data_IF_552576326190
#
_entry.id   IF_552576326190
#
_cell.length_a   1.000
_cell.length_b   1.000
_cell.length_c   1.000
_cell.angle_alpha   90.00
_cell.angle_beta   90.00
_cell.angle_gamma   90.00
#
_symmetry.space_group_name_H-M   'P 1'
#
loop_
_entity.id
_entity.type
_entity.pdbx_description
1 polymer ?
#
# COMPACT_ATOMS: atom_id res chain seq x y z
N UNK A 1 14.94 -13.89 -18.71
CA UNK A 1 14.48 -14.04 -18.05
C UNK A 1 14.75 -13.30 -16.37
N UNK A 2 13.89 -12.53 -15.83
CA UNK A 2 14.31 -11.35 -14.58
C UNK A 2 13.95 -12.46 -13.49
N UNK A 3 14.70 -12.19 -12.50
CA UNK A 3 14.17 -12.85 -10.72
C UNK A 3 12.97 -12.53 -11.13
N UNK A 4 12.58 -11.52 -10.99
CA UNK A 4 10.89 -11.30 -10.67
C UNK A 4 9.71 -11.75 -11.62
N UNK A 5 10.41 -11.80 -13.46
CA UNK A 5 9.01 -12.72 -14.03
C UNK A 5 9.51 -14.01 -13.70
N UNK A 6 10.79 -14.78 -13.56
CA UNK A 6 10.78 -16.24 -12.92
C UNK A 6 9.79 -16.09 -11.85
N UNK A 7 9.98 -15.35 -10.66
CA UNK A 7 9.18 -15.57 -9.48
C UNK A 7 7.70 -15.90 -9.76
N UNK A 8 7.37 -14.56 -10.31
CA UNK A 8 5.92 -14.23 -10.81
C UNK A 8 5.40 -15.49 -11.51
N UNK A 9 6.40 -16.14 -12.32
CA UNK A 9 5.57 -17.79 -12.95
C UNK A 9 5.65 -18.84 -11.97
N UNK A 10 6.50 -18.87 -11.13
CA UNK A 10 6.91 -20.21 -9.92
C UNK A 10 5.82 -20.15 -8.92
N UNK A 11 5.29 -19.01 -8.45
CA UNK A 11 4.39 -18.55 -7.14
C UNK A 11 2.67 -18.88 -8.17
N UNK A 12 2.31 -18.29 -9.52
CA UNK A 12 1.68 -18.53 -10.11
C UNK A 12 1.36 -19.89 -11.13
N UNK A 13 1.96 -20.68 -10.49
CA UNK A 13 2.19 -22.25 -11.67
C UNK A 13 1.08 -23.36 -10.61
N UNK A 14 0.35 -23.64 -11.57
CA UNK A 14 -0.67 -24.31 -10.63
C UNK A 14 -0.06 -25.49 -9.89
N UNK A 15 -0.83 -26.42 -9.15
CA UNK A 15 -0.26 -27.06 -8.01
C UNK A 15 0.18 -26.29 -6.65
N UNK A 16 0.62 -25.15 -6.71
CA UNK A 16 1.00 -23.99 -5.74
C UNK A 16 2.00 -24.32 -4.91
N UNK A 17 2.91 -25.36 -5.33
CA UNK A 17 4.43 -25.96 -4.66
C UNK A 17 5.08 -24.71 -3.94
N UNK A 18 5.51 -23.29 -4.98
CA UNK A 18 6.10 -22.47 -4.48
C UNK A 18 5.39 -21.37 -3.42
N UNK A 19 4.04 -21.49 -3.84
CA UNK A 19 3.16 -20.29 -2.95
C UNK A 19 3.06 -21.10 -1.58
N UNK A 20 2.48 -22.02 -1.71
CA UNK A 20 2.85 -22.55 -0.13
C UNK A 20 3.60 -23.00 0.46
N UNK A 21 4.64 -22.89 0.03
CA UNK A 21 6.28 -23.01 0.68
C UNK A 21 6.73 -21.63 1.45
N UNK A 22 6.62 -22.42 2.84
CA UNK A 22 6.73 -21.70 4.25
C UNK A 22 7.74 -20.67 4.02
N UNK A 23 9.01 -20.86 3.47
CA UNK A 23 10.61 -19.39 3.04
C UNK A 23 10.30 -19.14 1.79
N UNK A 24 9.39 -19.86 0.22
CA UNK A 24 10.08 -19.72 -0.82
C UNK A 24 9.73 -17.96 -1.02
N UNK A 25 8.56 -17.33 -0.53
CA UNK A 25 8.54 -16.00 -1.21
C UNK A 25 9.51 -15.47 -0.35
N UNK A 26 9.58 -15.03 1.08
CA UNK A 26 10.87 -14.56 1.85
C UNK A 26 11.88 -14.67 1.18
N UNK A 27 12.54 -15.90 0.67
CA UNK A 27 13.79 -16.06 0.30
C UNK A 27 13.67 -14.66 -1.50
N UNK A 28 12.83 -15.64 -1.99
CA UNK A 28 12.74 -14.60 -3.31
C UNK A 28 12.48 -13.39 -3.12
N UNK A 29 11.88 -12.56 -2.03
CA UNK A 29 11.38 -11.31 -1.62
C UNK A 29 13.14 -10.17 -1.13
N UNK A 30 13.80 -10.97 -0.34
CA UNK A 30 15.21 -10.81 0.09
C UNK A 30 15.95 -11.11 -0.97
N UNK A 31 15.75 -11.66 -2.05
CA UNK A 31 16.93 -11.71 -3.14
C UNK A 31 16.70 -10.20 -4.18
N UNK A 32 15.25 -10.59 -4.38
CA UNK A 32 14.73 -9.17 -5.15
C UNK A 32 15.13 -7.80 -4.00
N UNK A 33 15.52 -7.80 -2.73
CA UNK A 33 15.88 -6.44 -2.46
C UNK A 33 16.58 -6.64 -2.37
N UNK A 34 17.94 -7.12 -2.25
CA UNK A 34 19.13 -7.20 -2.22
C UNK A 34 19.99 -6.79 -3.50
N UNK A 35 19.54 -7.53 -4.73
CA UNK A 35 19.64 -7.29 -6.23
C UNK A 35 19.17 -5.61 -6.54
N UNK A 36 17.89 -5.04 -5.96
CA UNK A 36 17.98 -3.55 -6.49
C UNK A 36 18.86 -2.62 -5.59
N UNK A 37 18.94 -3.41 -3.93
CA UNK A 37 20.20 -2.30 -3.47
C UNK A 37 21.53 -2.08 -3.29
N UNK A 38 21.94 -3.64 -4.93
CA UNK A 38 23.37 -4.27 -4.87
C UNK A 38 24.04 -2.33 -5.90
N UNK A 39 23.26 -2.42 -6.58
CA UNK A 39 24.07 -1.06 -7.26
C UNK A 39 24.26 0.24 -6.04
N UNK A 40 23.82 0.33 -5.08
CA UNK A 40 23.65 1.38 -4.22
C UNK A 40 25.19 1.06 -3.31
N UNK A 41 24.85 -0.48 -3.01
CA UNK A 41 25.83 -0.98 -2.08
C UNK A 41 27.50 -0.60 -2.82
N UNK A 42 27.54 -1.10 -4.05
CA UNK A 42 28.88 -0.77 -4.90
C UNK A 42 29.34 0.59 -4.72
N UNK A 43 28.42 1.27 -4.92
CA UNK A 43 28.85 2.81 -4.82
C UNK A 43 29.12 3.44 -3.52
N UNK A 44 28.31 2.91 -2.66
CA UNK A 44 29.03 3.20 -1.01
C UNK A 44 30.47 2.43 -0.65
N UNK A 45 30.37 1.24 -1.04
CA UNK A 45 31.76 0.66 -0.83
C UNK A 45 32.80 1.44 -1.45
N UNK A 46 32.51 1.84 -2.88
CA UNK A 46 34.01 2.51 -3.63
C UNK A 46 34.10 4.20 -2.93
N UNK A 47 33.30 4.28 -2.08
CA UNK A 47 33.57 5.77 -1.08
C UNK A 47 34.76 5.78 -0.76
N UNK A 48 35.72 6.67 -0.19
CA UNK A 48 36.42 7.35 0.62
C UNK A 48 36.03 6.79 2.17
N UNK A 49 35.38 7.05 2.55
CA UNK A 49 34.64 6.80 4.01
C UNK A 49 34.42 5.60 4.33
N UNK A 50 34.33 4.31 3.72
CA UNK A 50 34.48 2.75 3.89
C UNK A 50 35.14 2.44 4.96
N UNK A 51 36.15 2.66 4.79
CA UNK A 51 37.05 2.11 6.32
C UNK A 51 36.88 3.07 7.47
N UNK A 52 36.33 3.91 7.46
CA UNK A 52 36.18 4.72 8.47
C UNK A 52 34.76 4.02 9.22
N UNK A 53 33.46 3.68 8.37
CA UNK A 53 32.66 2.51 8.38
C UNK A 53 32.95 1.56 9.01
N UNK A 54 33.54 0.84 8.33
CA UNK A 54 34.21 -0.59 8.54
C UNK A 54 34.81 -0.42 10.42
N UNK A 55 35.62 0.39 10.55
CA UNK A 55 36.31 0.75 12.02
C UNK A 55 34.86 0.74 13.19
N UNK A 56 33.70 1.66 12.44
CA UNK A 56 33.06 1.87 13.43
C UNK A 56 32.13 0.38 13.81
N UNK A 57 31.62 -0.45 12.45
CA UNK A 57 30.84 -1.64 12.87
C UNK A 57 31.62 -2.73 13.52
N UNK A 58 33.19 -2.65 13.88
CA UNK A 58 34.12 -3.25 14.34
C UNK A 58 34.16 -3.12 15.76
N UNK A 59 33.96 -1.85 15.86
CA UNK A 59 34.07 -1.15 17.29
C UNK A 59 32.18 -1.27 18.21
N UNK A 60 31.35 -1.78 17.42
CA UNK A 60 30.42 -2.13 18.13
C UNK A 60 30.32 -3.09 19.13
N UNK A 61 29.81 -2.61 20.40
CA UNK A 61 29.34 -3.67 21.70
C UNK A 61 27.82 -3.72 21.45
N UNK A 62 27.66 -4.43 22.16
CA UNK A 62 25.94 -4.64 22.75
C UNK A 62 25.46 -4.02 23.71
N UNK A 63 26.49 -3.27 24.51
CA UNK A 63 26.21 -2.20 25.63
C UNK A 63 26.37 -0.31 25.00
N UNK A 64 27.21 -0.50 23.66
CA UNK A 64 27.04 0.86 23.26
C UNK A 64 25.62 0.68 22.05
N UNK A 65 25.25 -0.29 21.94
CA UNK A 65 23.97 -0.57 21.09
C UNK A 65 23.16 -0.31 22.02
N UNK A 66 22.97 -0.95 23.27
CA UNK A 66 21.95 -0.69 24.30
C UNK A 66 21.36 0.61 24.86
N UNK A 67 22.58 1.29 24.56
CA UNK A 67 22.77 3.10 24.93
C UNK A 67 22.32 3.69 24.28
N UNK A 68 22.84 3.67 22.73
CA UNK A 68 22.39 4.18 21.49
C UNK A 68 20.83 4.04 21.27
N UNK A 69 20.50 2.39 21.93
CA UNK A 69 18.73 2.16 22.08
C UNK A 69 18.13 3.54 22.43
N UNK A 70 18.50 3.15 23.99
CA UNK A 70 17.33 4.17 24.69
C UNK A 70 17.91 5.47 24.27
N UNK A 71 18.62 6.37 23.74
CA UNK A 71 18.73 7.69 23.85
C UNK A 71 17.50 8.18 22.62
N UNK A 72 17.79 6.71 21.39
CA UNK A 72 16.93 6.93 20.15
C UNK A 72 15.23 7.10 20.72
N UNK A 73 15.05 6.12 21.32
CA UNK A 73 13.25 5.79 22.19
C UNK A 73 12.99 7.28 22.68
N UNK A 74 14.28 7.76 23.47
CA UNK A 74 13.39 8.64 24.46
C UNK A 74 13.71 10.25 23.83
N UNK A 75 14.99 10.05 23.01
CA UNK A 75 15.32 11.12 22.09
C UNK A 75 15.01 11.57 20.54
N UNK A 76 14.27 10.45 19.89
CA UNK A 76 15.06 10.12 18.51
C UNK A 76 16.59 10.82 18.04
N UNK A 77 16.91 11.08 18.80
CA UNK A 77 18.70 11.21 18.58
C UNK A 77 19.82 10.06 19.50
N UNK A 78 20.71 10.10 18.83
CA UNK A 78 21.78 9.72 19.95
C UNK A 78 23.33 10.57 20.30
N UNK A 79 23.72 10.51 21.07
CA UNK A 79 24.58 10.94 21.06
C UNK A 79 25.88 10.34 20.71
N UNK A 80 25.66 9.03 20.11
CA UNK A 80 26.99 8.25 19.73
C UNK A 80 27.26 9.13 17.93
N UNK A 81 28.41 9.27 17.44
CA UNK A 81 28.47 9.53 16.36
C UNK A 81 28.78 8.66 15.77
N UNK A 82 29.39 7.77 15.87
CA UNK A 82 29.70 6.35 15.15
C UNK A 82 28.14 5.64 14.67
N UNK A 83 27.67 5.75 15.52
CA UNK A 83 26.19 5.01 15.64
C UNK A 83 25.22 6.06 14.53
N UNK A 84 25.40 7.34 14.43
CA UNK A 84 24.78 8.35 13.65
C UNK A 84 25.10 8.31 12.20
N UNK A 85 26.50 8.20 11.87
CA UNK A 85 27.18 7.48 10.85
C UNK A 85 26.73 6.28 10.05
N UNK A 86 26.72 5.03 10.90
CA UNK A 86 25.99 4.01 10.60
C UNK A 86 24.43 4.22 10.03
N UNK A 87 23.47 5.17 10.81
CA UNK A 87 22.28 5.59 10.34
C UNK A 87 22.47 6.00 9.61
N UNK A 88 23.17 6.91 9.21
CA UNK A 88 22.94 7.89 7.74
C UNK A 88 22.92 6.97 6.45
N UNK A 89 23.90 5.84 6.82
CA UNK A 89 24.42 5.27 5.87
C UNK A 89 23.27 4.28 5.37
N UNK A 90 22.72 3.51 6.66
CA UNK A 90 21.55 3.02 6.49
C UNK A 90 20.40 3.42 5.42
N UNK A 91 20.03 4.67 5.80
CA UNK A 91 18.55 5.45 5.41
C UNK A 91 19.23 5.71 3.86
N UNK A 92 20.40 5.85 3.11
CA UNK A 92 20.92 5.42 1.98
C UNK A 92 19.98 4.07 0.75
N UNK A 93 20.05 3.05 1.90
CA UNK A 93 19.43 2.27 1.55
C UNK A 93 17.99 1.73 1.71
N UNK A 94 17.36 2.57 2.64
CA UNK A 94 15.76 2.53 3.27
C UNK A 94 15.07 2.84 1.88
N UNK A 95 15.85 3.76 0.73
CA UNK A 95 14.55 4.56 0.17
C UNK A 95 14.33 3.53 -1.08
N UNK A 96 14.97 2.40 -1.36
CA UNK A 96 14.71 0.97 -2.24
C UNK A 96 14.16 -0.17 -1.13
N UNK A 97 14.09 -0.26 0.29
CA UNK A 97 13.76 -1.03 0.76
C UNK A 97 11.88 -0.88 1.00
N UNK A 98 10.76 -1.74 0.70
CA UNK A 98 10.29 -1.35 0.34
C UNK A 98 9.36 -1.31 2.00
N UNK A 99 8.43 -0.48 2.78
CA UNK A 99 7.81 -0.47 3.94
C UNK A 99 8.47 0.34 4.64
N UNK A 100 10.12 0.81 4.52
CA UNK A 100 11.14 0.97 5.50
C UNK A 100 10.52 2.64 5.75
N UNK A 101 11.20 3.28 6.27
CA UNK A 101 10.92 4.77 7.30
C UNK A 101 11.31 6.05 5.68
N UNK A 102 12.26 6.03 5.15
CA UNK A 102 12.53 6.30 3.65
C UNK A 102 11.64 6.21 2.93
N UNK A 103 11.55 5.07 2.62
CA UNK A 103 10.29 4.79 1.31
C UNK A 103 8.77 5.61 1.72
N UNK A 104 8.35 5.35 3.27
CA UNK A 104 7.08 6.00 3.73
C UNK A 104 7.44 7.50 3.36
N UNK A 105 8.66 8.08 3.89
CA UNK A 105 9.21 9.41 3.91
C UNK A 105 8.85 9.95 2.42
N UNK A 106 9.23 9.48 1.58
CA UNK A 106 9.27 9.34 -0.19
C UNK A 106 7.66 9.77 -0.58
N UNK A 107 6.71 8.59 -0.07
CA UNK A 107 5.21 8.71 -0.21
C UNK A 107 4.99 9.76 0.11
N UNK A 108 4.96 10.45 1.72
CA UNK A 108 4.77 11.82 2.05
C UNK A 108 5.01 12.87 0.70
N UNK A 109 6.46 12.74 0.93
CA UNK A 109 6.88 13.79 0.05
C UNK A 109 6.01 13.98 -1.66
N UNK A 110 5.84 12.60 -1.70
CA UNK A 110 4.79 12.69 -3.22
C UNK A 110 3.53 13.06 -3.22
N UNK A 111 3.02 13.09 -1.59
CA UNK A 111 1.48 13.47 -1.59
C UNK A 111 1.62 14.79 -1.23
N UNK A 112 2.99 15.55 -0.85
CA UNK A 112 2.87 16.73 -0.27
C UNK A 112 3.05 17.62 -1.89
N UNK A 113 3.76 17.14 -3.02
CA UNK A 113 4.14 17.42 -4.26
C UNK A 113 2.63 17.51 -5.03
N UNK A 114 1.60 16.49 -4.99
CA UNK A 114 0.40 16.53 -5.48
C UNK A 114 -0.75 17.44 -4.67
N UNK A 115 -0.39 17.76 -3.52
CA UNK A 115 -1.01 18.65 -3.30
C UNK A 115 -0.72 20.05 -3.78
N UNK A 116 0.49 20.18 -3.74
CA UNK A 116 1.19 21.74 -4.33
C UNK A 116 0.69 21.92 -5.40
N UNK A 117 0.68 20.63 -6.73
CA UNK A 117 0.21 20.75 -7.96
C UNK A 117 -1.24 21.27 -8.08
N UNK A 118 -1.82 20.16 -7.69
CA UNK A 118 -3.46 20.05 -7.82
C UNK A 118 -4.70 20.57 -6.19
N UNK A 119 -3.91 20.95 -5.65
CA UNK A 119 -4.72 22.12 -4.85
C UNK A 119 -4.91 19.92 -3.43
N UNK A 120 -5.49 20.50 -2.63
CA UNK A 120 -5.77 19.71 -1.72
C UNK A 120 -6.81 18.00 -2.05
N UNK A 121 -6.62 17.25 -1.83
CA UNK A 121 -7.42 15.93 -2.64
C UNK A 121 -8.99 15.84 -1.41
N UNK A 122 -9.85 15.98 -2.76
CA UNK A 122 -11.42 15.57 -2.30
C UNK A 122 -11.44 14.69 -1.62
N UNK A 123 -11.33 13.73 -1.59
CA UNK A 123 -11.29 12.24 -1.07
C UNK A 123 -10.02 11.68 -0.78
N UNK A 124 -10.22 11.31 0.91
CA UNK A 124 -9.29 10.49 1.30
C UNK A 124 -9.94 8.74 1.28
N UNK A 125 -9.72 7.92 1.17
CA UNK A 125 -10.15 6.51 1.15
C UNK A 125 -9.47 5.65 1.56
N UNK A 126 -9.75 4.14 1.94
CA UNK A 126 -9.37 3.15 2.18
C UNK A 126 -9.49 1.88 2.16
N UNK A 127 -9.26 1.13 0.72
CA UNK A 127 -9.93 -0.10 0.71
C UNK A 127 -9.11 -1.30 1.66
N UNK A 128 -10.38 -2.27 1.88
CA UNK A 128 -9.53 -3.48 2.48
C UNK A 128 -10.78 -4.50 2.55
N UNK A 129 -10.29 -5.32 1.15
CA UNK A 129 -10.68 -6.26 0.28
C UNK A 129 -10.82 -7.59 0.94
N UNK A 130 -12.06 -8.06 1.72
CA UNK A 130 -12.40 -9.08 2.86
C UNK A 130 -11.57 -10.74 1.73
N UNK A 131 -10.00 -10.67 2.56
CA UNK A 131 -9.45 -12.04 1.43
C UNK A 131 -9.97 -13.30 2.15
N UNK A 132 -10.73 -13.40 3.36
CA UNK A 132 -11.20 -14.42 4.45
C UNK A 132 -11.85 -15.27 3.87
N UNK A 133 -13.45 -14.47 3.90
CA UNK A 133 -14.77 -14.96 2.81
C UNK A 133 -15.31 -14.90 1.84
N UNK A 134 -14.18 -13.64 1.06
CA UNK A 134 -14.71 -13.27 -0.34
C UNK A 134 -14.74 -14.61 -1.42
N UNK A 135 -15.85 -14.87 -1.55
CA UNK A 135 -16.29 -16.35 -2.75
C UNK A 135 -15.17 -15.99 -4.03
N UNK A 136 -15.15 -14.98 -4.04
CA UNK A 136 -13.64 -14.95 -5.55
C UNK A 136 -12.37 -15.55 -5.28
N UNK A 137 -11.90 -14.84 -3.50
CA UNK A 137 -10.64 -15.43 -3.30
C UNK A 137 -11.06 -16.78 -3.03
N UNK A 138 -11.99 -17.51 -2.41
CA UNK A 138 -11.86 -18.51 -1.97
C UNK A 138 -11.88 -19.38 -2.89
N UNK A 139 -12.73 -19.06 -4.54
CA UNK A 139 -12.42 -20.36 -5.66
C UNK A 139 -11.46 -19.83 -5.98
N UNK A 140 -10.25 -18.38 -5.88
CA UNK A 140 -9.12 -18.67 -6.81
C UNK A 140 -8.03 -19.54 -5.76
N UNK A 141 -8.17 -19.49 -4.30
CA UNK A 141 -7.19 -20.73 -3.68
C UNK A 141 -7.65 -21.92 -4.07
N UNK A 142 -8.36 -22.54 -4.34
CA UNK A 142 -9.00 -23.79 -4.76
C UNK A 142 -8.43 -24.16 -5.75
N UNK A 143 -8.93 -23.36 -6.50
CA UNK A 143 -8.58 -23.66 -8.10
C UNK A 143 -6.63 -23.78 -8.85
N UNK A 144 -6.18 -22.87 -7.82
CA UNK A 144 -4.60 -23.20 -8.03
C UNK A 144 -4.29 -24.09 -7.32
N UNK A 145 -4.79 -25.13 -6.04
CA UNK A 145 -3.82 -26.42 -5.66
C UNK A 145 -4.79 -27.56 -5.91
N UNK A 146 -5.61 -27.28 -6.84
CA UNK A 146 -6.58 -28.68 -7.16
C UNK A 146 -7.04 -28.72 -8.53
N UNK A 147 -7.71 -29.71 -8.75
CA UNK A 147 -7.93 -29.94 -10.51
C UNK A 147 -9.45 -29.44 -10.35
N UNK A 148 -9.75 -28.67 -11.46
CA UNK A 148 -11.50 -27.70 -11.57
C UNK A 148 -12.78 -28.88 -10.75
N UNK A 149 -12.52 -30.19 -10.61
CA UNK A 149 -13.93 -31.17 -10.50
C UNK A 149 -13.60 -31.31 -8.55
N UNK A 150 -12.05 -31.16 -8.15
CA UNK A 150 -11.93 -31.63 -6.68
C UNK A 150 -11.92 -29.93 -6.14
N UNK A 151 -12.18 -28.77 -6.56
CA UNK A 151 -12.07 -27.75 -6.31
C UNK A 151 -13.35 -27.10 -6.27
N UNK A 152 -14.47 -27.11 -6.78
CA UNK A 152 -15.65 -27.82 -6.75
C UNK A 152 -16.61 -28.39 -5.61
N UNK A 153 -15.92 -29.42 -5.77
CA UNK A 153 -16.13 -30.58 -4.21
C UNK A 153 -15.56 -29.67 -3.43
N UNK A 154 -14.57 -29.11 -3.28
CA UNK A 154 -13.99 -28.71 -2.08
C UNK A 154 -14.59 -27.76 -1.58
N UNK A 155 -15.25 -26.66 -2.73
CA UNK A 155 -15.92 -25.70 -2.42
C UNK A 155 -17.70 -25.78 -1.84
N UNK A 156 -17.75 -27.05 -2.18
CA UNK A 156 -19.23 -26.85 -1.79
C UNK A 156 -19.56 -27.86 -0.30
N UNK A 157 -18.02 -27.92 -0.20
CA UNK A 157 -18.14 -29.00 1.43
C UNK A 157 -17.04 -28.20 2.30
N UNK A 158 -17.19 -26.63 2.19
CA UNK A 158 -16.71 -25.23 2.62
C UNK A 158 -17.82 -24.46 3.38
N UNK A 159 -18.26 -25.28 4.33
CA UNK A 159 -19.50 -25.01 5.37
C UNK A 159 -18.82 -24.60 6.52
N UNK A 160 -17.45 -24.89 6.93
CA UNK A 160 -17.04 -24.27 8.83
C UNK A 160 -16.13 -22.50 8.33
N UNK A 161 -16.51 -21.96 8.81
CA UNK A 161 -15.48 -20.81 9.30
C UNK A 161 -14.01 -21.21 9.34
N UNK A 162 -13.65 -22.20 9.78
CA UNK A 162 -12.17 -22.44 9.81
C UNK A 162 -11.41 -23.18 8.40
N UNK A 163 -12.12 -23.98 7.91
CA UNK A 163 -11.60 -24.33 6.87
C UNK A 163 -11.93 -22.69 5.66
N UNK A 164 -12.56 -21.83 5.67
CA UNK A 164 -11.65 -20.72 4.86
C UNK A 164 -11.04 -19.62 5.50
N UNK A 165 -10.83 -19.70 7.11
CA UNK A 165 -9.60 -19.59 7.20
C UNK A 165 -8.59 -19.86 6.78
N UNK A 166 -8.17 -21.36 7.20
CA UNK A 166 -7.62 -21.94 7.01
C UNK A 166 -7.04 -21.90 5.36
N UNK A 167 -7.68 -21.92 4.67
CA UNK A 167 -7.62 -22.40 3.08
C UNK A 167 -6.85 -20.12 2.81
N UNK A 168 -7.64 -19.60 3.30
CA UNK A 168 -7.15 -17.97 3.13
C UNK A 168 -5.51 -17.89 3.83
N UNK A 169 -5.04 -18.54 4.70
CA UNK A 169 -3.82 -18.91 5.08
C UNK A 169 -3.16 -19.71 4.37
N UNK A 170 -3.55 -20.57 3.89
CA UNK A 170 -3.01 -21.78 3.08
C UNK A 170 -2.06 -21.08 1.87
N UNK A 171 -2.67 -20.20 0.93
CA UNK A 171 -2.33 -19.09 -0.24
C UNK A 171 -2.00 -18.15 -0.20
N UNK A 172 -0.79 -17.66 0.46
CA UNK A 172 -1.09 -16.19 0.26
C UNK A 172 -1.05 -15.77 -0.87
N UNK A 173 -0.34 -16.08 -1.75
CA UNK A 173 -0.51 -15.60 -3.19
C UNK A 173 -2.04 -15.42 -3.89
N UNK A 174 -2.54 -16.62 -3.36
CA UNK A 174 -4.22 -15.80 -3.95
C UNK A 174 -4.44 -14.70 -3.44
N UNK A 175 -4.43 -14.39 -1.73
CA UNK A 175 -4.36 -13.31 -1.11
C UNK A 175 -3.96 -11.46 -2.32
N UNK A 176 -2.64 -12.22 -2.62
CA UNK A 176 -2.08 -10.56 -3.25
C UNK A 176 -2.51 -11.20 -4.38
N UNK A 177 -2.95 -11.75 -5.44
CA UNK A 177 -3.48 -11.70 -6.63
C UNK A 177 -5.20 -11.05 -6.54
N UNK A 178 -5.71 -11.52 -5.53
CA UNK A 178 -7.00 -11.41 -5.05
C UNK A 178 -7.13 -9.43 -4.87
N UNK A 179 -6.45 -9.57 -3.84
CA UNK A 179 -5.99 -7.80 -3.89
C UNK A 179 -5.75 -7.30 -4.59
N UNK A 180 -5.05 -7.82 -5.85
CA UNK A 180 -4.24 -6.19 -6.89
C UNK A 180 -5.32 -6.55 -8.06
N UNK A 181 -6.28 -7.36 -7.79
CA UNK A 181 -7.66 -7.46 -8.91
C UNK A 181 -8.63 -6.84 -8.56
N UNK A 182 -8.86 -6.96 -7.31
CA UNK A 182 -9.89 -5.77 -6.98
C UNK A 182 -9.63 -4.79 -6.96
N UNK A 183 -8.02 -3.82 -6.27
CA UNK A 183 -7.53 -2.53 -6.02
C UNK A 183 -7.78 -1.96 -7.95
N UNK A 184 -7.43 -3.38 -8.46
CA UNK A 184 -6.97 -3.07 -10.50
C UNK A 184 -8.74 -2.22 -10.65
N UNK A 185 -9.56 -3.23 -10.59
CA UNK A 185 -11.06 -2.98 -10.78
C UNK A 185 -11.47 -1.89 -10.33
N UNK A 186 -11.19 -1.04 -8.97
CA UNK A 186 -11.42 0.21 -8.75
C UNK A 186 -10.99 1.00 -9.12
N UNK A 187 -10.06 1.05 -9.51
CA UNK A 187 -9.48 2.05 -10.16
C UNK A 187 -9.91 2.03 -11.70
N UNK A 188 -10.14 1.52 -12.35
CA UNK A 188 -10.27 1.23 -13.42
C UNK A 188 -11.93 1.50 -14.10
N UNK A 189 -12.40 0.63 -13.03
CA UNK A 189 -13.94 0.88 -13.20
C UNK A 189 -14.87 1.90 -11.97
N UNK A 190 -14.73 2.18 -11.20
CA UNK A 190 -14.74 3.12 -10.26
C UNK A 190 -14.83 4.66 -10.05
N UNK A 191 -13.22 4.52 -10.48
CA UNK A 191 -12.43 5.78 -10.45
C UNK A 191 -11.93 6.45 -11.84
N UNK A 192 -12.15 5.55 -12.91
CA UNK A 192 -11.97 5.98 -13.79
C UNK A 192 -11.05 7.47 -14.67
N UNK A 193 -9.81 7.76 -13.91
CA UNK A 193 -9.19 8.69 -14.51
C UNK A 193 -9.50 9.68 -15.53
N UNK A 194 -9.66 10.49 -15.61
CA UNK A 194 -9.56 11.16 -16.68
C UNK A 194 -11.00 11.47 -17.49
N UNK A 195 -11.63 10.26 -16.90
CA UNK A 195 -12.90 10.31 -17.39
C UNK A 195 -14.34 10.53 -16.42
N UNK A 196 -15.59 10.36 -16.39
CA UNK A 196 -16.46 10.53 -15.70
C UNK A 196 -16.66 9.45 -15.01
N UNK A 197 -16.73 9.48 -13.72
CA UNK A 197 -16.69 8.40 -12.72
C UNK A 197 -17.54 8.44 -11.47
N UNK A 198 -18.27 7.20 -10.89
CA UNK A 198 -19.48 7.69 -9.57
C UNK A 198 -18.44 8.37 -8.91
N UNK A 199 -16.97 8.45 -8.73
CA UNK A 199 -17.09 10.26 -7.75
C UNK A 199 -16.79 11.20 -8.50
N UNK A 200 -17.79 11.76 -9.74
CA UNK A 200 -16.99 12.71 -10.40
C UNK A 200 -15.79 12.44 -11.52
N UNK A 201 -15.83 13.58 -12.07
CA UNK A 201 -14.49 13.58 -12.96
C UNK A 201 -13.39 13.79 -12.25
N UNK A 202 -12.28 12.25 -11.77
CA UNK A 202 -11.10 12.77 -11.55
C UNK A 202 -9.90 12.62 -12.12
N UNK A 203 -9.29 13.82 -11.60
CA UNK A 203 -8.13 14.19 -12.72
C UNK A 203 -7.03 13.66 -12.19
N UNK A 204 -6.47 12.62 -10.99
CA UNK A 204 -5.21 12.23 -10.02
C UNK A 204 -5.72 11.58 -8.99
N UNK A 205 -4.66 10.44 -8.75
CA UNK A 205 -5.20 9.56 -7.60
C UNK A 205 -3.60 9.53 -7.10
N UNK A 206 -3.58 9.35 -5.27
CA UNK A 206 -2.47 8.56 -4.98
C UNK A 206 -3.13 7.37 -4.36
N UNK A 207 -2.00 6.12 -4.08
CA UNK A 207 -2.28 4.96 -3.58
C UNK A 207 -1.09 4.59 -2.36
N UNK A 208 -1.06 4.21 -1.75
CA UNK A 208 -0.34 3.10 -0.98
C UNK A 208 -1.02 2.28 -0.38
N UNK A 209 -0.28 0.76 -0.44
CA UNK A 209 -0.95 0.02 -0.06
C UNK A 209 0.43 -0.62 1.11
N UNK A 210 -0.68 -0.90 2.33
CA UNK A 210 -0.29 -1.61 3.58
C UNK A 210 -0.47 -2.76 4.07
N UNK A 211 0.02 -3.44 4.52
CA UNK A 211 -0.34 -4.39 5.99
C UNK A 211 -0.91 -4.25 6.75
N UNK A 212 -2.15 -4.71 7.09
CA UNK A 212 -3.14 -4.43 8.42
C UNK A 212 -2.85 -4.89 9.45
N UNK A 213 -2.90 -5.41 10.83
CA UNK A 213 -2.27 -5.78 11.94
C UNK A 213 -2.93 -7.70 11.99
N UNK A 214 -3.39 -8.10 11.19
CA UNK A 214 -3.66 -9.16 10.40
C UNK A 214 -3.06 -9.78 9.49
N UNK A 215 -2.22 -8.62 8.67
CA UNK A 215 -1.08 -9.16 7.60
C UNK A 215 -1.74 -8.93 6.54
N UNK A 216 -2.99 -8.50 6.01
CA UNK A 216 -3.39 -8.78 5.17
C UNK A 216 -3.59 -7.31 4.47
N UNK A 217 -3.80 -6.82 3.00
CA UNK A 217 -3.44 -6.19 1.91
C UNK A 217 -4.72 -5.01 1.88
N UNK A 218 -4.24 -3.64 2.20
CA UNK A 218 -5.38 -2.69 2.41
C UNK A 218 -4.76 -1.18 1.65
N UNK A 219 -5.58 -0.57 0.99
CA UNK A 219 -4.51 0.60 0.24
C UNK A 219 -5.25 1.68 0.61
N UNK A 220 -4.72 2.86 1.53
CA UNK A 220 -5.03 3.78 1.76
C UNK A 220 -4.69 4.84 0.18
N UNK A 221 -5.70 5.54 -0.43
CA UNK A 221 -5.73 6.69 -0.87
C UNK A 221 -6.15 7.94 -0.93
N UNK A 222 -5.72 8.63 -2.34
CA UNK A 222 -6.70 10.11 -2.08
C UNK A 222 -6.90 10.26 -3.77
N UNK A 223 -8.04 11.29 -3.65
CA UNK A 223 -8.44 11.11 -5.22
C UNK A 223 -8.80 12.89 -5.01
N UNK A 224 -8.20 13.47 -6.44
CA UNK A 224 -8.14 14.71 -7.25
C UNK A 224 -9.36 14.93 -8.11
N UNK A 225 -10.32 15.51 -7.81
CA UNK A 225 -11.24 16.53 -8.49
C UNK A 225 -10.85 16.98 -9.77
N UNK A 226 -11.19 16.67 -10.78
CA UNK A 226 -11.19 18.32 -11.71
C UNK A 226 -11.59 19.72 -11.60
N UNK A 227 -10.76 20.57 -11.66
CA UNK A 227 -11.11 21.92 -11.28
C UNK A 227 -11.11 21.93 -9.34
N UNK A 228 -10.90 20.96 -8.59
CA UNK A 228 -10.13 21.07 -7.55
C UNK A 228 -9.75 21.87 -6.78
N UNK A 229 -8.79 22.89 -7.54
CA UNK A 229 -8.07 23.72 -7.02
C UNK A 229 -8.62 25.00 -6.11
N UNK A 230 -10.21 25.30 -5.97
CA UNK A 230 -10.45 25.90 -4.89
C UNK A 230 -11.28 25.59 -4.04
N UNK A 231 -11.29 24.05 -3.42
CA UNK A 231 -12.05 23.67 -2.66
C UNK A 231 -11.86 24.27 -1.00
N UNK A 232 -10.53 24.64 -0.94
CA UNK A 232 -10.94 25.43 0.38
C UNK A 232 -10.84 26.93 0.24
N UNK A 233 -11.77 27.62 -0.60
CA UNK A 233 -11.91 28.95 -0.98
C UNK A 233 -13.47 28.69 -1.01
N UNK A 234 -14.14 27.59 -1.06
CA UNK A 234 -15.74 27.34 -0.93
C UNK A 234 -16.59 28.47 -0.43
N UNK A 235 -15.52 27.80 0.74
CA UNK A 235 -16.63 28.82 2.20
C UNK A 235 -16.77 30.13 2.43
N UNK A 236 -15.07 30.35 2.30
CA UNK A 236 -15.62 31.96 1.65
C UNK A 236 -15.92 32.60 0.51
N UNK A 237 -15.94 31.50 -0.33
CA UNK A 237 -16.62 32.09 -1.97
C UNK A 237 -17.81 32.50 -1.94
N UNK A 238 -18.76 31.10 -1.19
CA UNK A 238 -20.57 31.02 -0.64
C UNK A 238 -20.62 32.70 -0.53
N UNK A 239 -19.78 33.04 0.77
CA UNK A 239 -20.35 33.98 1.53
C UNK A 239 -20.47 35.62 0.52
N UNK A 240 -19.84 35.98 -0.45
CA UNK A 240 -19.76 36.96 -1.31
C UNK A 240 -21.11 36.98 -2.45
N UNK A 241 -21.99 38.62 -1.98
CA UNK A 241 -23.16 38.53 -2.20
C UNK A 241 -22.97 38.75 -4.01
N UNK A 242 -21.79 38.70 -4.78
CA UNK A 242 -21.99 38.37 -6.27
C UNK A 242 -22.11 37.19 -6.75
N UNK A 243 -21.97 36.22 -6.35
CA UNK A 243 -21.91 34.73 -6.21
C UNK A 243 -23.12 33.78 -6.24
N UNK A 244 -23.98 34.77 -6.03
CA UNK A 244 -25.35 33.92 -5.82
C UNK A 244 -25.86 32.27 -6.74
N UNK A 245 -25.14 32.67 -7.74
CA UNK A 245 -25.44 31.29 -9.01
C UNK A 245 -24.20 30.78 -8.73
N UNK A 246 -23.22 30.75 -8.02
CA UNK A 246 -22.10 29.61 -7.53
C UNK A 246 -22.83 29.47 -6.39
N UNK A 247 -23.45 29.48 -5.65
CA UNK A 247 -24.25 29.44 -4.29
C UNK A 247 -25.35 28.53 -4.21
N UNK A 248 -25.73 28.59 -5.62
CA UNK A 248 -27.44 27.43 -5.99
C UNK A 248 -26.44 26.25 -6.90
N UNK A 249 -25.63 26.80 -6.92
CA UNK A 249 -24.94 25.30 -8.30
C UNK A 249 -24.37 24.59 -6.93
N UNK A 250 -23.68 24.96 -6.33
CA UNK A 250 -23.30 23.99 -5.18
C UNK A 250 -24.59 23.66 -4.32
N UNK A 251 -25.60 24.05 -3.68
CA UNK A 251 -26.36 23.56 -3.01
C UNK A 251 -27.16 23.01 -3.67
N UNK A 252 -27.58 22.59 -4.83
CA UNK A 252 -28.86 21.92 -5.82
C UNK A 252 -27.46 20.27 -6.15
N UNK A 253 -26.08 20.65 -6.04
CA UNK A 253 -24.86 19.50 -6.04
C UNK A 253 -24.96 18.70 -4.67
N UNK A 254 -25.03 19.73 -4.03
CA UNK A 254 -25.24 18.66 -2.40
C UNK A 254 -26.50 17.95 -2.11
N UNK A 255 -27.61 18.68 -2.59
CA UNK A 255 -29.07 18.49 -2.04
C UNK A 255 -29.09 17.45 -3.41
N UNK A 256 -28.82 17.20 -4.88
CA UNK A 256 -28.58 16.21 -5.16
C UNK A 256 -27.85 14.70 -5.09
N UNK A 257 -26.71 15.02 -4.23
CA UNK A 257 -25.76 13.70 -3.21
C UNK A 257 -26.91 13.24 -1.48
N UNK A 258 -27.31 14.31 -1.50
CA UNK A 258 -28.24 14.16 -0.20
C UNK A 258 -29.48 14.08 -0.17
N UNK A 259 -30.28 12.90 -1.25
CA UNK A 259 -31.22 12.47 -1.78
C UNK A 259 -31.55 11.73 -0.51
N UNK A 260 -32.41 12.33 0.16
CA UNK A 260 -33.05 11.18 1.37
C UNK A 260 -33.70 9.76 0.62
N UNK A 261 -32.90 8.97 1.36
CA UNK A 261 -33.50 7.63 1.15
C UNK A 261 -34.74 6.87 2.62
N UNK A 262 -35.58 7.80 2.76
CA UNK A 262 -36.28 7.83 3.34
C UNK A 262 -37.49 7.19 3.03
N UNK A 263 -37.30 5.81 2.49
CA UNK A 263 -38.27 5.05 2.16
C UNK A 263 -38.38 3.88 2.57
N UNK A 264 -37.99 3.77 4.29
CA UNK A 264 -38.45 2.96 5.07
C UNK A 264 -39.07 2.65 6.15
N UNK A 265 -39.99 3.62 6.59
CA UNK A 265 -40.99 4.17 7.31
C UNK A 265 -42.26 4.61 6.59
N UNK A 266 -42.98 3.50 6.08
CA UNK A 266 -44.19 3.84 5.87
C UNK A 266 -44.59 2.13 4.70
N UNK A 267 -44.53 1.25 5.08
CA UNK A 267 -45.49 -0.38 5.22
C UNK A 267 -45.44 -1.25 6.17
#
# INVERSE_FOLDING_TARGET
MSLTAWAEAVLRRHGGRFATHHIFAFLVFNLGVRSRNRRVSMLSVSRKDFPSVERIVHSLSRERLGLAQQELEISGQTADEGIKELLKGLSLYGFRQPMSREHRLSLRRKIKSLIIRYGIPAIWFTLNPNDITNPVKLRLAAYRSRDPEEAESFLRSLDMAYKRARLAISDPVSSAIFFHREISLFFEHYVKVGEESVFGRISQYFGAVETNERGALHVHGLLWLQGNMRLNSVLTDVCGEERASYRSSIIEYVDSVFSEADDSMNN
#
